data_IF_746099452410
#
_entry.id   IF_746099452410
#
_cell.length_a   1.000
_cell.length_b   1.000
_cell.length_c   1.000
_cell.angle_alpha   90.00
_cell.angle_beta   90.00
_cell.angle_gamma   90.00
#
_symmetry.space_group_name_H-M   'P 1'
#
loop_
_entity.id
_entity.type
_entity.pdbx_description
1 polymer ?
#
# COMPACT_ATOMS: atom_id res chain seq x y z
N UNK A 1 -24.87 58.68 17.55
CA UNK A 1 -24.78 58.46 16.28
C UNK A 1 -23.65 58.53 15.46
N UNK A 2 -22.15 58.00 14.82
CA UNK A 2 -21.67 57.92 13.73
C UNK A 2 -20.47 56.87 13.84
N UNK A 3 -20.98 56.26 13.07
CA UNK A 3 -20.03 55.30 12.58
C UNK A 3 -19.73 55.72 11.00
N UNK A 4 -18.81 56.02 10.81
CA UNK A 4 -17.86 56.31 9.53
C UNK A 4 -17.06 57.76 9.60
N UNK A 5 -16.00 57.48 9.20
CA UNK A 5 -15.66 58.20 8.56
C UNK A 5 -14.00 57.58 7.83
N UNK A 6 -14.24 56.45 7.35
CA UNK A 6 -13.25 55.96 6.74
C UNK A 6 -12.56 56.58 5.59
N UNK A 7 -11.43 56.49 5.28
CA UNK A 7 -10.44 57.71 4.13
C UNK A 7 -10.93 56.82 3.28
N UNK A 8 -11.48 57.37 2.25
CA UNK A 8 -11.09 56.42 0.57
C UNK A 8 -10.67 55.71 0.41
N UNK A 9 -8.80 55.68 1.07
CA UNK A 9 -7.63 54.54 0.82
C UNK A 9 -8.06 53.66 1.87
N UNK A 10 -8.07 53.92 3.30
CA UNK A 10 -7.96 52.78 3.55
C UNK A 10 -9.48 51.61 3.39
N UNK A 11 -10.57 51.87 2.65
CA UNK A 11 -11.54 51.49 2.07
C UNK A 11 -10.86 50.77 0.48
N UNK A 12 -10.09 51.10 0.07
CA UNK A 12 -9.54 51.05 -1.10
C UNK A 12 -8.57 49.67 -1.06
N UNK A 13 -7.84 50.22 0.48
CA UNK A 13 -6.54 49.24 0.80
C UNK A 13 -7.42 47.70 0.94
N UNK A 14 -8.31 47.94 2.09
CA UNK A 14 -9.00 46.91 2.40
C UNK A 14 -9.99 45.91 1.48
N UNK A 15 -10.46 46.30 0.69
CA UNK A 15 -10.89 45.67 -0.40
C UNK A 15 -10.32 45.08 -1.03
N UNK A 16 -9.02 45.71 -1.82
CA UNK A 16 -7.34 44.92 -2.07
C UNK A 16 -6.77 43.87 -1.51
N UNK A 17 -6.23 43.87 -0.39
CA UNK A 17 -6.19 42.86 0.58
C UNK A 17 -7.07 41.75 0.52
N UNK A 18 -8.58 42.45 0.66
CA UNK A 18 -9.90 40.63 0.84
C UNK A 18 -9.78 39.79 -0.62
N UNK A 19 -9.63 41.03 -1.41
CA UNK A 19 -9.29 40.16 -2.82
C UNK A 19 -8.45 39.39 -3.49
N UNK A 20 -6.98 39.83 -2.82
CA UNK A 20 -5.67 39.33 -2.89
C UNK A 20 -5.88 37.89 -2.42
N UNK A 21 -6.61 38.23 -0.72
CA UNK A 21 -6.50 36.68 0.08
C UNK A 21 -6.91 35.95 -0.66
N UNK A 22 -8.54 36.60 -1.05
CA UNK A 22 -9.45 35.42 -1.48
C UNK A 22 -9.04 34.62 -3.22
N UNK A 23 -8.22 35.35 -4.08
CA UNK A 23 -7.29 35.36 -5.19
C UNK A 23 -6.40 34.13 -4.63
N UNK A 24 -5.75 34.90 -3.56
CA UNK A 24 -4.70 33.09 -3.00
C UNK A 24 -5.33 32.29 -2.55
N UNK A 25 -6.74 32.31 -2.21
CA UNK A 25 -6.89 31.07 -1.35
C UNK A 25 -7.41 30.17 -2.54
N UNK A 26 -8.15 30.26 -3.63
CA UNK A 26 -8.65 30.04 -4.32
C UNK A 26 -7.38 29.75 -5.34
N UNK A 27 -6.46 30.31 -5.79
CA UNK A 27 -5.39 30.05 -6.46
C UNK A 27 -4.75 28.73 -5.85
N UNK A 28 -4.65 28.76 -4.11
CA UNK A 28 -4.19 27.66 -3.23
C UNK A 28 -4.35 26.68 -3.20
N UNK A 29 -6.02 26.67 -3.55
CA UNK A 29 -6.85 25.54 -3.49
C UNK A 29 -6.82 24.44 -4.86
N UNK A 30 -6.92 25.10 -6.17
CA UNK A 30 -6.42 24.75 -7.27
C UNK A 30 -5.03 24.43 -7.06
N UNK A 31 -4.03 24.75 -7.05
CA UNK A 31 -2.77 23.99 -6.92
C UNK A 31 -2.81 23.26 -6.12
N UNK A 32 -3.28 22.89 -4.64
CA UNK A 32 -3.85 22.08 -3.85
C UNK A 32 -4.18 20.82 -4.51
N UNK A 33 -5.25 21.21 -5.30
CA UNK A 33 -5.88 19.91 -5.79
C UNK A 33 -4.62 19.32 -6.92
N UNK A 34 -3.95 20.18 -7.38
CA UNK A 34 -2.97 19.57 -8.50
C UNK A 34 -1.97 18.72 -8.00
N UNK A 35 -1.62 19.16 -6.85
CA UNK A 35 -0.61 18.55 -5.69
C UNK A 35 -1.11 17.68 -4.90
N UNK A 36 -2.03 16.95 -5.01
CA UNK A 36 -2.24 15.72 -4.53
C UNK A 36 -1.98 14.58 -5.05
N UNK A 37 -1.07 14.39 -3.52
CA UNK A 37 0.20 12.79 -3.86
C UNK A 37 -1.09 12.11 -4.18
N UNK A 38 -1.50 11.37 -5.40
CA UNK A 38 -2.24 10.32 -5.71
C UNK A 38 -1.31 8.80 -4.85
N UNK A 39 -2.18 8.69 -4.06
CA UNK A 39 -1.91 7.10 -3.59
C UNK A 39 -2.61 6.07 -4.66
N UNK A 40 -1.65 5.24 -4.98
CA UNK A 40 -2.46 3.93 -6.14
C UNK A 40 -1.11 3.31 -6.49
N UNK A 41 -1.46 2.56 -7.21
CA UNK A 41 -0.52 1.64 -7.22
C UNK A 41 -0.11 1.47 -9.34
N UNK A 42 1.22 1.32 -9.09
CA UNK A 42 1.93 1.41 -10.72
C UNK A 42 1.39 1.05 -11.86
N UNK A 43 -0.12 0.19 -11.79
CA UNK A 43 -0.71 0.00 -12.65
C UNK A 43 -2.17 0.18 -12.07
N UNK A 44 -2.64 0.74 -11.08
CA UNK A 44 -3.48 1.63 -10.37
C UNK A 44 -3.78 2.64 -9.81
N UNK A 45 -4.31 3.47 -10.29
CA UNK A 45 -4.20 5.03 -10.11
C UNK A 45 -2.77 6.01 -10.16
N UNK A 46 -1.98 5.23 -10.47
CA UNK A 46 -0.96 5.66 -11.20
C UNK A 46 -0.20 5.70 -12.44
N UNK A 47 -0.90 4.84 -13.30
CA UNK A 47 -0.38 4.27 -14.37
C UNK A 47 0.24 5.69 -15.38
N UNK A 48 -0.33 6.83 -15.23
CA UNK A 48 -0.18 7.61 -16.29
C UNK A 48 1.08 8.53 -15.49
N UNK A 49 1.24 8.16 -14.34
CA UNK A 49 2.18 9.32 -13.53
C UNK A 49 3.54 9.27 -13.82
N UNK A 50 4.11 10.81 -14.54
CA UNK A 50 5.50 10.34 -15.10
C UNK A 50 7.12 9.88 -14.09
N UNK A 51 6.75 10.69 -12.90
CA UNK A 51 7.30 9.96 -11.86
C UNK A 51 7.53 8.66 -11.52
N UNK A 52 6.33 8.23 -11.39
CA UNK A 52 6.10 6.85 -11.65
C UNK A 52 6.22 5.78 -12.68
N UNK A 53 6.43 6.51 -13.97
CA UNK A 53 7.16 5.71 -14.96
C UNK A 53 8.39 5.98 -14.93
N UNK A 54 9.11 7.02 -14.70
CA UNK A 54 10.54 7.37 -14.44
C UNK A 54 10.98 6.38 -13.11
N UNK A 55 10.41 5.68 -12.10
CA UNK A 55 10.94 5.31 -11.37
C UNK A 55 10.54 3.83 -11.81
N UNK A 56 10.33 3.35 -12.45
CA UNK A 56 10.13 1.73 -12.99
C UNK A 56 11.21 1.73 -13.99
N UNK A 57 11.45 2.72 -15.26
CA UNK A 57 12.17 2.43 -15.94
C UNK A 57 13.34 2.42 -15.84
N UNK A 58 13.56 3.07 -14.28
CA UNK A 58 15.34 3.21 -13.98
C UNK A 58 15.58 2.53 -12.57
N UNK A 59 14.32 2.13 -11.67
CA UNK A 59 14.75 1.16 -10.44
C UNK A 59 14.35 -0.55 -10.40
N UNK A 60 13.13 -0.64 -11.63
CA UNK A 60 12.22 -1.63 -11.83
C UNK A 60 13.72 -3.23 -12.12
N UNK A 61 14.00 -4.12 -11.46
CA UNK A 61 14.80 -5.28 -11.49
C UNK A 61 13.47 -6.32 -11.45
N UNK A 62 12.77 -6.61 -12.10
CA UNK A 62 11.78 -7.86 -12.19
C UNK A 62 12.18 -8.81 -12.81
N UNK A 63 12.05 -10.03 -12.01
CA UNK A 63 12.50 -11.78 -12.25
C UNK A 63 11.49 -12.12 -13.37
N UNK A 64 11.77 -12.72 -14.40
CA UNK A 64 11.09 -12.72 -16.11
C UNK A 64 9.28 -13.45 -15.49
N UNK A 65 9.53 -14.27 -14.83
CA UNK A 65 8.27 -15.06 -14.14
C UNK A 65 7.46 -13.68 -13.55
N UNK A 66 7.70 -13.31 -12.87
CA UNK A 66 6.87 -12.19 -12.34
C UNK A 66 6.16 -11.26 -12.96
N UNK A 67 7.25 -11.14 -14.42
CA UNK A 67 6.94 -10.35 -15.37
C UNK A 67 5.88 -10.73 -15.78
N UNK A 68 5.59 -11.71 -16.50
CA UNK A 68 4.98 -13.25 -17.06
C UNK A 68 3.39 -12.83 -16.61
N UNK A 69 3.43 -13.72 -15.06
CA UNK A 69 2.45 -13.31 -13.79
C UNK A 69 1.81 -12.48 -14.19
N UNK A 70 2.54 -11.05 -13.92
CA UNK A 70 1.80 -9.97 -14.01
C UNK A 70 0.94 -9.20 -15.24
N UNK A 71 1.80 -9.93 -16.24
CA UNK A 71 0.62 -9.82 -17.99
C UNK A 71 -0.47 -10.64 -17.95
N UNK A 72 -0.55 -11.36 -17.01
CA UNK A 72 -1.66 -12.55 -17.33
C UNK A 72 -3.08 -11.43 -16.48
N UNK A 73 -3.83 -11.16 -17.52
CA UNK A 73 -5.44 -10.50 -17.18
C UNK A 73 -6.34 -11.30 -16.79
N UNK A 74 -6.86 -10.71 -15.39
CA UNK A 74 -8.06 -11.63 -14.70
C UNK A 74 -8.59 -10.02 -14.74
N UNK A 75 -10.21 -10.16 -14.28
CA UNK A 75 -11.05 -9.63 -13.85
C UNK A 75 -10.62 -8.51 -12.39
N UNK A 76 -9.73 -8.89 -12.09
CA UNK A 76 -9.27 -8.21 -10.39
C UNK A 76 -8.06 -8.29 -10.35
N UNK A 77 -7.34 -7.37 -11.42
CA UNK A 77 -5.78 -6.99 -11.36
C UNK A 77 -5.69 -6.05 -10.55
N UNK A 78 -6.63 -5.81 -10.34
CA UNK A 78 -6.25 -4.00 -9.33
C UNK A 78 -6.09 -4.64 -7.96
N UNK A 79 -6.35 -5.79 -7.36
CA UNK A 79 -6.27 -6.39 -6.15
C UNK A 79 -4.74 -6.61 -5.66
N UNK A 80 -3.90 -6.97 -7.29
CA UNK A 80 -2.42 -7.02 -7.49
C UNK A 80 -1.71 -6.70 -6.27
N UNK A 81 -0.69 -6.83 -6.02
CA UNK A 81 0.37 -5.89 -5.69
C UNK A 81 0.79 -4.87 -6.65
N UNK A 82 1.60 -3.79 -6.31
CA UNK A 82 2.17 -3.21 -7.51
C UNK A 82 3.81 -3.46 -7.35
N UNK A 83 4.64 -3.49 -8.56
CA UNK A 83 5.72 -4.48 -8.82
C UNK A 83 6.97 -3.38 -8.17
N UNK A 84 7.03 -2.30 -8.12
CA UNK A 84 7.39 -1.50 -6.89
C UNK A 84 7.72 -1.86 -5.63
N UNK A 85 6.38 -2.18 -4.95
CA UNK A 85 5.99 -2.30 -3.84
C UNK A 85 6.36 -3.66 -3.19
N UNK A 86 6.58 -5.01 -4.83
CA UNK A 86 6.80 -6.12 -4.04
C UNK A 86 8.05 -5.91 -4.28
N UNK A 87 9.29 -5.35 -5.33
CA UNK A 87 10.89 -5.45 -5.37
C UNK A 87 10.99 -4.65 -3.82
N UNK A 88 10.52 -3.54 -3.15
CA UNK A 88 10.86 -3.38 -2.17
C UNK A 88 11.00 -4.26 -1.00
N UNK A 89 9.70 -5.29 -0.78
CA UNK A 89 9.83 -6.19 0.04
C UNK A 89 10.47 -7.02 -0.02
N UNK A 90 10.59 -7.57 -1.43
CA UNK A 90 11.85 -8.77 -1.63
C UNK A 90 12.96 -8.15 -1.58
N UNK A 91 13.60 -6.93 -1.73
CA UNK A 91 14.81 -6.73 -1.02
C UNK A 91 14.74 -6.00 0.88
N UNK A 92 13.73 -5.82 1.35
CA UNK A 92 13.66 -5.90 2.82
C UNK A 92 14.05 -7.73 3.01
N UNK A 93 13.47 -8.09 2.69
CA UNK A 93 13.10 -10.16 3.09
C UNK A 93 14.94 -10.68 2.92
N UNK A 94 15.48 -10.14 1.54
CA UNK A 94 17.34 -10.20 1.28
C UNK A 94 17.67 -9.51 2.59
N UNK A 95 17.51 -8.16 3.04
CA UNK A 95 18.50 -7.42 3.95
C UNK A 95 18.59 -8.20 5.23
N UNK A 96 17.07 -9.06 5.93
CA UNK A 96 17.18 -9.42 6.90
C UNK A 96 16.93 -10.86 7.08
N UNK A 97 17.29 -11.27 5.95
CA UNK A 97 17.94 -12.83 5.86
C UNK A 97 16.93 -13.66 6.34
N UNK A 98 15.62 -13.54 5.26
CA UNK A 98 14.50 -13.75 6.19
C UNK A 98 14.78 -15.50 5.31
N UNK A 99 14.66 -16.89 6.18
CA UNK A 99 14.35 -18.31 5.82
C UNK A 99 12.87 -18.41 5.88
N UNK A 100 11.91 -17.94 6.73
CA UNK A 100 10.05 -18.83 6.63
C UNK A 100 9.62 -17.18 6.39
N UNK A 101 8.71 -17.69 5.63
CA UNK A 101 7.99 -16.24 4.81
C UNK A 101 6.66 -16.75 5.32
N UNK A 102 5.16 -16.29 5.59
CA UNK A 102 3.66 -16.25 5.54
C UNK A 102 3.45 -15.45 4.51
N UNK A 103 2.56 -15.41 3.82
CA UNK A 103 1.68 -14.91 3.14
C UNK A 103 0.25 -14.95 3.00
N UNK A 104 -0.71 -13.77 3.31
CA UNK A 104 -2.25 -13.94 3.78
C UNK A 104 -2.86 -13.21 2.78
N UNK A 105 -3.33 -13.93 1.62
CA UNK A 105 -4.27 -13.13 0.54
C UNK A 105 -3.26 -13.59 -0.16
N UNK A 106 -3.01 -14.27 -1.29
CA UNK A 106 -2.35 -14.67 -2.13
C UNK A 106 -2.29 -14.04 -3.51
N UNK A 107 -3.95 -14.16 -4.15
CA UNK A 107 -4.53 -13.98 -4.85
C UNK A 107 -3.75 -15.17 -6.64
N UNK A 108 -2.76 -14.34 -7.68
CA UNK A 108 -2.47 -14.95 -8.70
C UNK A 108 -1.33 -15.65 -7.74
N UNK A 109 -0.51 -14.92 -6.75
CA UNK A 109 0.46 -15.53 -6.64
C UNK A 109 1.85 -14.55 -6.73
N UNK A 110 1.38 -13.21 -7.40
CA UNK A 110 2.96 -12.41 -7.77
C UNK A 110 3.62 -12.19 -6.48
N UNK A 111 3.02 -11.53 -5.55
CA UNK A 111 3.73 -11.19 -4.27
C UNK A 111 4.44 -12.34 -3.28
N UNK A 112 3.82 -13.46 -3.38
CA UNK A 112 4.63 -14.65 -2.81
C UNK A 112 5.78 -15.12 -3.68
N UNK A 113 5.76 -15.19 -4.79
CA UNK A 113 6.39 -15.74 -5.59
C UNK A 113 7.89 -14.48 -5.66
N UNK A 114 7.50 -13.22 -5.30
CA UNK A 114 8.81 -12.45 -5.38
C UNK A 114 9.72 -12.67 -4.19
N UNK A 115 8.86 -12.86 -2.77
CA UNK A 115 9.25 -13.50 -1.49
C UNK A 115 10.11 -14.36 -1.91
N UNK A 116 9.22 -15.50 -2.55
CA UNK A 116 10.18 -17.04 -2.42
C UNK A 116 11.25 -16.81 -3.22
N UNK A 117 11.64 -16.15 -4.29
CA UNK A 117 12.92 -16.10 -5.03
C UNK A 117 14.17 -15.05 -4.16
N UNK A 118 13.33 -14.50 -3.11
CA UNK A 118 14.65 -13.96 -2.55
C UNK A 118 15.01 -14.75 -0.77
N UNK A 119 14.37 -16.34 -0.75
CA UNK A 119 14.38 -17.13 0.25
C UNK A 119 16.13 -18.01 -0.11
N UNK A 120 16.98 -18.13 0.98
CA UNK A 120 17.75 -19.11 0.56
C UNK A 120 17.12 -20.96 0.31
N UNK A 121 17.93 -21.29 -0.44
CA UNK A 121 17.59 -22.83 -0.69
C UNK A 121 16.84 -23.47 0.71
N UNK A 122 17.42 -23.65 1.87
CA UNK A 122 16.76 -23.86 2.33
C UNK A 122 15.00 -23.71 3.41
N UNK A 123 14.75 -22.37 3.04
CA UNK A 123 13.78 -21.48 3.16
C UNK A 123 12.53 -21.92 2.83
N UNK A 124 11.67 -21.45 3.29
CA UNK A 124 9.96 -21.83 3.23
C UNK A 124 8.89 -20.72 3.05
N UNK A 125 8.24 -20.52 2.48
CA UNK A 125 7.05 -19.91 1.95
C UNK A 125 6.05 -20.75 2.55
N UNK A 126 4.66 -20.31 3.14
CA UNK A 126 3.86 -20.76 3.13
C UNK A 126 2.67 -19.57 2.53
N UNK A 127 1.80 -20.17 1.52
CA UNK A 127 1.18 -19.10 0.87
C UNK A 127 -0.32 -19.30 0.93
N UNK A 128 -1.22 -18.65 1.82
CA UNK A 128 -2.60 -18.43 2.19
C UNK A 128 -3.64 -18.00 1.75
N UNK A 129 -4.56 -18.61 0.89
CA UNK A 129 -5.79 -17.73 0.35
C UNK A 129 -6.86 -19.09 0.61
N UNK A 130 -7.87 -17.77 -0.07
CA UNK A 130 -9.71 -18.49 0.40
C UNK A 130 -9.83 -19.10 -1.10
N UNK A 131 -9.77 -18.74 -2.05
CA UNK A 131 -9.87 -18.65 -3.49
C UNK A 131 -8.85 -19.62 -3.77
N UNK A 132 -9.07 -20.89 -4.61
CA UNK A 132 -7.86 -21.86 -5.15
C UNK A 132 -8.40 -21.22 -7.05
N UNK A 133 -8.98 -20.63 -7.35
CA UNK A 133 -9.45 -20.09 -8.74
C UNK A 133 -8.41 -19.06 -9.22
N UNK A 134 -8.06 -17.99 -7.79
CA UNK A 134 -7.02 -17.35 -8.56
C UNK A 134 -5.42 -17.60 -8.13
N UNK A 135 -5.31 -18.82 -7.35
CA UNK A 135 -4.15 -19.56 -6.84
C UNK A 135 -3.74 -20.58 -8.33
N UNK A 136 -4.48 -20.82 -9.29
CA UNK A 136 -4.20 -21.87 -10.09
C UNK A 136 -3.55 -21.14 -11.24
N UNK A 137 -4.20 -19.47 -11.52
CA UNK A 137 -3.38 -18.88 -12.65
C UNK A 137 -1.52 -18.51 -12.07
N UNK A 138 -1.87 -18.62 -10.57
CA UNK A 138 -0.15 -18.88 -10.56
C UNK A 138 0.52 -19.88 -10.42
N UNK A 139 0.19 -21.03 -10.45
CA UNK A 139 0.60 -22.48 -10.35
C UNK A 139 1.45 -22.52 -11.29
N UNK A 140 1.26 -22.50 -12.59
CA UNK A 140 2.32 -22.40 -13.58
C UNK A 140 3.70 -22.36 -13.01
N UNK A 141 4.12 -20.75 -12.36
CA UNK A 141 4.89 -20.15 -12.39
C UNK A 141 5.85 -20.46 -10.87
N UNK A 142 4.50 -21.25 -9.98
CA UNK A 142 5.05 -21.81 -8.77
C UNK A 142 6.25 -23.12 -8.69
N UNK A 143 6.53 -23.71 -9.75
CA UNK A 143 7.47 -24.61 -10.08
C UNK A 143 8.59 -23.74 -10.08
N UNK A 144 8.99 -22.95 -10.21
CA UNK A 144 10.16 -21.78 -10.22
C UNK A 144 10.98 -21.73 -8.60
N UNK A 145 9.80 -22.10 -8.14
CA UNK A 145 10.74 -22.26 -6.72
C UNK A 145 9.82 -23.23 -5.88
N UNK A 146 10.44 -23.57 -4.86
CA UNK A 146 10.20 -24.46 -3.54
C UNK A 146 8.86 -23.56 -2.44
N UNK A 147 8.03 -23.45 -3.41
CA UNK A 147 6.81 -22.89 -2.59
C UNK A 147 5.28 -23.26 -2.59
N UNK A 148 5.12 -24.51 -1.72
CA UNK A 148 3.27 -24.65 -1.69
C UNK A 148 2.67 -24.07 -1.44
N UNK A 149 1.78 -23.71 -1.92
CA UNK A 149 0.35 -22.81 -1.73
C UNK A 149 -0.31 -23.97 -0.62
N UNK A 150 -0.71 -23.18 0.88
CA UNK A 150 -1.67 -24.17 1.27
C UNK A 150 -3.29 -23.10 1.50
N UNK A 151 -4.53 -23.81 1.25
CA UNK A 151 -5.39 -23.45 0.80
C UNK A 151 -6.14 -23.31 2.48
N UNK A 152 -6.28 -22.23 3.23
CA UNK A 152 -7.30 -21.79 4.45
C UNK A 152 -9.04 -21.30 4.29
N UNK A 153 -9.67 -22.09 4.42
CA UNK A 153 -11.20 -21.69 4.17
C UNK A 153 -11.37 -20.96 5.14
N UNK A 154 -10.69 -20.38 6.13
CA UNK A 154 -11.42 -19.71 7.42
C UNK A 154 -10.59 -18.43 8.27
N UNK A 155 -11.22 -17.11 8.31
CA UNK A 155 -10.24 -16.03 8.49
C UNK A 155 -9.93 -16.39 10.20
N UNK A 156 -10.52 -17.20 10.91
CA UNK A 156 -10.43 -17.47 12.22
C UNK A 156 -8.52 -17.97 12.58
N UNK A 157 -8.59 -19.17 12.00
CA UNK A 157 -7.36 -19.88 11.81
C UNK A 157 -6.04 -18.53 11.61
N UNK A 158 -6.27 -18.07 10.54
CA UNK A 158 -5.62 -17.04 10.24
C UNK A 158 -4.30 -15.63 11.38
N UNK A 159 -6.09 -15.36 11.88
CA UNK A 159 -5.46 -14.52 13.23
C UNK A 159 -4.81 -14.81 13.92
N UNK A 160 -5.49 -16.61 14.16
CA UNK A 160 -4.59 -17.22 15.62
C UNK A 160 -3.15 -17.93 15.31
N UNK A 161 -3.05 -17.81 13.30
CA UNK A 161 -1.46 -17.93 13.10
C UNK A 161 -0.53 -17.15 13.38
N UNK A 162 -0.94 -15.64 13.36
CA UNK A 162 -0.63 -14.40 13.57
C UNK A 162 -0.21 -14.08 14.64
N UNK A 163 -1.05 -14.84 16.69
CA UNK A 163 -0.34 -14.55 17.30
C UNK A 163 0.14 -15.60 17.74
N UNK A 164 0.64 -17.07 17.63
CA UNK A 164 1.30 -18.22 17.49
C UNK A 164 2.79 -18.23 17.64
N UNK A 165 3.73 -17.61 16.72
CA UNK A 165 5.12 -17.44 16.50
C UNK A 165 6.14 -16.05 17.32
N UNK A 166 6.54 -16.78 18.17
CA UNK A 166 7.61 -15.93 18.76
C UNK A 166 8.85 -15.77 18.06
N UNK A 167 8.81 -15.75 16.64
CA UNK A 167 10.27 -15.88 16.03
C UNK A 167 10.39 -14.56 14.98
N UNK A 168 10.78 -13.46 15.42
CA UNK A 168 11.37 -11.92 15.45
C UNK A 168 10.94 -12.18 13.36
N UNK A 169 9.04 -11.29 13.78
CA UNK A 169 8.68 -11.22 13.22
C UNK A 169 8.06 -10.11 11.89
N UNK A 170 9.06 -9.24 11.17
CA UNK A 170 8.89 -8.23 10.05
C UNK A 170 7.51 -8.74 9.78
N UNK A 171 6.02 -8.07 9.79
CA UNK A 171 4.88 -7.86 9.20
C UNK A 171 4.76 -6.97 8.13
N UNK A 172 4.70 -7.26 7.16
CA UNK A 172 4.15 -6.38 5.97
C UNK A 172 2.85 -6.32 5.67
N UNK A 173 2.01 -5.00 5.95
CA UNK A 173 0.50 -5.10 5.86
C UNK A 173 0.07 -4.22 4.45
N UNK A 174 -0.66 -4.98 3.90
CA UNK A 174 -0.67 -3.86 2.35
C UNK A 174 -2.05 -3.32 2.55
N UNK A 175 -1.94 -2.19 1.34
CA UNK A 175 -3.43 -1.49 1.30
C UNK A 175 -3.70 -0.72 3.01
N UNK A 176 -2.88 -0.22 3.26
CA UNK A 176 -3.39 0.61 4.73
C UNK A 176 -3.70 1.78 4.39
N UNK A 177 -3.38 2.82 3.05
CA UNK A 177 -4.14 3.85 3.14
C UNK A 177 -5.51 3.78 2.36
N UNK A 178 -5.90 2.90 1.56
CA UNK A 178 -6.81 2.06 1.34
C UNK A 178 -7.51 3.09 0.15
N UNK A 179 -6.44 3.55 -0.79
CA UNK A 179 -6.54 4.88 -1.65
C UNK A 179 -7.19 5.96 -1.24
N UNK A 180 -6.68 6.44 -0.01
CA UNK A 180 -6.57 7.89 0.82
C UNK A 180 -8.40 7.67 1.82
N UNK A 181 -9.01 6.34 1.36
CA UNK A 181 -10.45 6.33 2.14
C UNK A 181 -10.68 6.66 3.75
N UNK A 182 -9.16 5.79 4.40
CA UNK A 182 -8.72 5.97 5.64
C UNK A 182 -8.89 7.24 6.42
N UNK A 183 -8.70 8.60 5.57
CA UNK A 183 -8.48 9.62 6.23
C UNK A 183 -9.86 10.42 6.85
N UNK A 184 -11.06 10.01 6.19
CA UNK A 184 -11.89 10.57 6.50
C UNK A 184 -13.02 9.89 6.12
N UNK A 185 -13.49 8.11 6.47
CA UNK A 185 -14.28 7.30 5.84
C UNK A 185 -15.84 7.25 6.12
N UNK A 186 -16.26 6.88 5.64
CA UNK A 186 -18.27 7.34 5.23
C UNK A 186 -18.67 6.25 6.23
N UNK A 187 -19.65 6.71 6.34
CA UNK A 187 -20.51 5.84 7.63
C UNK A 187 -20.77 4.44 7.44
N UNK A 188 -20.65 4.13 6.21
CA UNK A 188 -20.80 2.83 5.53
C UNK A 188 -19.91 1.96 5.27
N UNK A 189 -18.34 2.61 5.14
CA UNK A 189 -17.99 2.31 4.78
C UNK A 189 -16.79 0.78 5.30
N UNK A 190 -16.81 -0.13 5.66
CA UNK A 190 -16.50 -0.83 6.88
C UNK A 190 -15.31 -1.35 6.60
N UNK A 191 -15.41 -1.35 5.64
CA UNK A 191 -13.46 -1.69 5.12
C UNK A 191 -12.12 -0.45 5.13
N UNK A 192 -12.89 0.99 4.73
CA UNK A 192 -11.96 2.10 5.58
C UNK A 192 -12.03 2.42 6.82
N UNK A 193 -13.29 2.11 7.39
CA UNK A 193 -13.38 2.15 8.80
C UNK A 193 -12.58 0.98 9.92
N UNK A 194 -12.53 0.17 9.18
CA UNK A 194 -11.50 -1.21 9.87
C UNK A 194 -10.41 -1.23 9.52
N UNK A 195 -9.78 -0.72 8.35
CA UNK A 195 -8.12 -0.22 8.00
C UNK A 195 -8.25 0.96 9.10
N UNK A 196 -8.71 2.18 8.82
CA UNK A 196 -8.59 3.08 10.43
C UNK A 196 -8.35 2.56 11.52
N UNK A 197 -9.21 1.92 12.21
CA UNK A 197 -8.88 1.24 13.04
C UNK A 197 -8.23 0.41 13.74
N UNK A 198 -7.31 -0.85 12.47
CA UNK A 198 -6.17 -1.14 12.62
C UNK A 198 -4.72 -0.43 12.52
N UNK A 199 -4.97 0.54 11.87
CA UNK A 199 -3.95 1.68 11.66
C UNK A 199 -3.69 2.22 13.01
N UNK A 200 -4.61 3.20 13.82
CA UNK A 200 -4.55 3.46 14.81
C UNK A 200 -4.40 2.59 15.98
N UNK A 201 -4.70 1.10 15.91
CA UNK A 201 -4.23 0.63 17.12
C UNK A 201 -2.91 -0.07 16.87
N UNK A 202 -2.21 -0.26 15.60
CA UNK A 202 -0.78 -0.36 15.44
C UNK A 202 0.04 0.82 15.77
N UNK A 203 -0.39 1.80 15.85
CA UNK A 203 0.55 3.45 15.80
C UNK A 203 0.69 3.10 17.74
N UNK A 204 -0.65 2.68 18.47
CA UNK A 204 -0.54 2.64 19.73
C UNK A 204 -0.01 1.27 20.32
N UNK A 205 0.61 0.41 19.49
CA UNK A 205 1.14 -1.19 20.11
C UNK A 205 2.43 -0.74 20.22
N UNK A 206 2.98 -0.89 21.93
CA UNK A 206 4.26 -0.93 22.46
C UNK A 206 4.84 -1.74 21.80
N UNK A 207 4.52 -3.14 21.63
CA UNK A 207 5.20 -4.00 21.00
C UNK A 207 6.22 -4.31 19.87
N UNK A 208 5.61 -2.95 19.37
CA UNK A 208 6.38 -3.01 17.93
C UNK A 208 7.10 -1.55 17.26
N UNK A 209 8.10 -1.71 16.21
CA UNK A 209 8.22 -0.75 15.48
C UNK A 209 7.77 -0.82 14.48
N UNK A 210 7.42 0.78 14.66
CA UNK A 210 6.55 1.03 13.05
C UNK A 210 6.53 1.85 12.13
N UNK A 211 6.64 1.56 10.70
CA UNK A 211 6.49 2.36 9.62
C UNK A 211 5.53 2.34 8.52
N UNK A 212 4.96 3.17 8.63
CA UNK A 212 3.86 3.15 7.32
C UNK A 212 5.03 4.03 6.25
N UNK A 213 4.45 3.73 5.00
CA UNK A 213 5.06 4.25 3.94
C UNK A 213 3.80 3.93 2.61
N UNK A 214 4.24 5.26 1.73
CA UNK A 214 3.45 5.36 0.85
C UNK A 214 3.64 5.11 -0.53
N UNK A 215 4.19 3.63 -0.74
CA UNK A 215 4.18 3.07 -1.58
C UNK A 215 3.18 1.71 -1.79
N UNK A 216 2.69 1.93 -2.95
CA UNK A 216 1.65 1.13 -3.33
C UNK A 216 0.21 2.06 -3.04
N UNK A 217 -0.71 1.27 -2.56
CA UNK A 217 -2.02 1.63 -2.21
C UNK A 217 -1.41 1.63 -0.17
N UNK A 218 -0.14 1.70 0.19
CA UNK A 218 0.23 1.82 1.35
C UNK A 218 0.54 0.52 2.07
N UNK A 219 1.79 0.36 2.39
CA UNK A 219 2.39 -0.28 3.30
C UNK A 219 3.29 -0.01 4.67
N UNK A 220 2.41 -0.80 5.38
CA UNK A 220 3.34 -0.90 6.81
C UNK A 220 3.89 -2.14 7.53
N UNK A 221 4.85 -1.63 7.80
CA UNK A 221 6.18 -2.39 8.41
C UNK A 221 6.25 -2.67 9.86
N UNK A 222 5.99 -3.07 10.59
CA UNK A 222 5.67 -3.79 12.15
C UNK A 222 6.66 -4.91 12.62
N UNK A 223 8.02 -4.40 12.95
CA UNK A 223 8.45 -5.36 13.94
C UNK A 223 8.72 -5.38 15.30
N UNK A 224 8.60 -6.83 15.68
CA UNK A 224 8.42 -6.75 16.80
C UNK A 224 9.50 -6.17 17.82
N UNK A 225 9.54 -6.44 18.83
CA UNK A 225 10.50 -5.65 20.11
C UNK A 225 10.72 -7.00 20.51
#
# INVERSE_FOLDING_TARGET
>A
MSVHNFSKEALIGSATLGVIFIAGYYVGKRKSKQFRMSSGKSHVGRKDDPVMQYLLSHSLREHPALTRLRQVRTSLNMIMVACEQSQLMANLARLIKVKKAIEIGVYTGYNALSIALTLPEDGKLIACDVSEEYIDIGRPFWRLVRCEPTLFTSLFTLISALTVQDALLLRFLFSVLWSGRVVNPEEGDIDSISIDKLNKKLHRDVRIQLSMLTVGDGLTLAFKI
#
